data_IF_287835106771
#
_entry.id   IF_287835106771
#
_cell.length_a   1.000
_cell.length_b   1.000
_cell.length_c   1.000
_cell.angle_alpha   90.00
_cell.angle_beta   90.00
_cell.angle_gamma   90.00
#
_symmetry.space_group_name_H-M   'P 1'
#
loop_
_entity.id
_entity.type
_entity.pdbx_description
1 polymer ?
#
# COMPACT_ATOMS: atom_id res chain seq x y z
N UNK A 1 -22.72 -6.79 15.86
CA UNK A 1 -23.18 -7.92 16.16
C UNK A 1 -23.32 -8.24 17.67
N UNK A 2 -22.43 -8.70 17.80
CA UNK A 2 -22.36 -9.35 19.45
C UNK A 2 -22.70 -8.53 20.28
N UNK A 3 -22.99 -7.06 20.18
CA UNK A 3 -23.45 -6.42 21.43
C UNK A 3 -25.02 -6.95 21.28
N UNK A 4 -25.69 -6.96 19.83
CA UNK A 4 -27.04 -7.12 19.63
C UNK A 4 -27.77 -8.56 20.03
N UNK A 5 -26.86 -9.46 19.79
CA UNK A 5 -26.30 -10.96 20.36
C UNK A 5 -27.14 -10.77 21.79
N UNK A 6 -25.98 -10.37 22.46
CA UNK A 6 -26.42 -9.87 24.18
C UNK A 6 -27.34 -9.48 24.74
N UNK A 7 -27.78 -8.09 23.85
CA UNK A 7 -29.15 -7.52 24.42
C UNK A 7 -30.48 -8.56 24.33
N UNK A 8 -30.87 -9.17 23.20
CA UNK A 8 -31.58 -10.38 22.96
C UNK A 8 -31.51 -11.82 23.90
N UNK A 9 -30.48 -12.41 24.00
CA UNK A 9 -30.53 -13.18 25.24
C UNK A 9 -30.34 -12.56 26.45
N UNK A 10 -30.57 -11.47 27.16
CA UNK A 10 -31.14 -11.04 28.04
C UNK A 10 -32.62 -10.68 28.50
N UNK A 11 -33.47 -10.79 27.09
CA UNK A 11 -34.63 -11.41 27.35
C UNK A 11 -35.43 -12.34 27.31
N UNK A 12 -34.56 -13.43 27.18
CA UNK A 12 -34.85 -15.02 26.89
C UNK A 12 -34.34 -15.49 28.54
N UNK A 13 -34.90 -15.80 29.66
CA UNK A 13 -34.33 -15.95 30.86
C UNK A 13 -34.30 -17.55 30.58
N UNK A 14 -33.57 -18.29 29.96
CA UNK A 14 -32.97 -19.62 30.38
C UNK A 14 -31.81 -20.10 30.63
N UNK A 15 -31.78 -21.01 31.11
CA UNK A 15 -30.51 -20.89 32.06
C UNK A 15 -29.41 -21.62 31.20
N UNK A 16 -29.71 -22.17 29.88
CA UNK A 16 -28.73 -22.59 28.79
C UNK A 16 -28.30 -21.24 28.00
N UNK A 17 -29.38 -20.54 27.97
CA UNK A 17 -29.01 -19.69 26.98
C UNK A 17 -28.31 -18.39 27.69
N UNK A 18 -28.12 -18.36 29.26
CA UNK A 18 -27.39 -17.79 30.33
C UNK A 18 -25.86 -18.06 29.69
N UNK A 19 -25.55 -19.11 29.84
CA UNK A 19 -24.13 -19.93 29.67
C UNK A 19 -23.75 -19.96 28.50
N UNK A 20 -24.93 -19.79 27.23
CA UNK A 20 -24.30 -19.73 25.72
C UNK A 20 -24.05 -18.24 25.80
N UNK A 21 -24.07 -17.45 26.18
CA UNK A 21 -24.41 -15.85 26.36
C UNK A 21 -23.24 -14.64 26.87
N UNK A 22 -22.64 -15.90 28.01
CA UNK A 22 -21.39 -16.23 28.68
C UNK A 22 -20.11 -16.04 27.73
N UNK A 23 -20.62 -17.86 26.77
CA UNK A 23 -19.37 -17.84 25.74
C UNK A 23 -19.60 -17.00 24.67
N UNK A 24 -20.52 -16.66 24.51
CA UNK A 24 -20.52 -14.84 22.89
C UNK A 24 -20.03 -14.63 23.56
N UNK A 25 -19.67 -13.57 24.36
CA UNK A 25 -19.77 -12.30 25.54
C UNK A 25 -18.10 -11.82 24.44
N UNK A 26 -18.79 -10.95 23.64
CA UNK A 26 -17.76 -9.84 23.38
C UNK A 26 -16.48 -9.42 23.68
N UNK A 27 -15.28 -9.76 23.57
CA UNK A 27 -14.31 -9.50 24.07
C UNK A 27 -14.13 -8.02 23.49
N UNK A 28 -14.66 -6.63 24.17
CA UNK A 28 -14.35 -5.81 23.44
C UNK A 28 -12.96 -5.52 23.38
N UNK A 29 -11.93 -5.63 23.91
CA UNK A 29 -10.25 -4.99 23.48
C UNK A 29 -10.29 -5.55 22.67
N UNK A 30 -10.62 -6.72 21.93
CA UNK A 30 -10.06 -7.58 20.74
C UNK A 30 -10.64 -6.66 19.47
N UNK A 31 -11.91 -6.24 20.01
CA UNK A 31 -12.62 -5.60 18.97
C UNK A 31 -11.76 -3.93 18.73
N UNK A 32 -12.07 -3.33 19.95
CA UNK A 32 -11.20 -2.26 19.82
C UNK A 32 -9.92 -1.73 18.81
N UNK A 33 -9.22 -2.95 19.21
CA UNK A 33 -7.55 -3.69 18.62
C UNK A 33 -7.57 -3.61 16.82
N UNK A 34 -9.13 -4.60 17.04
CA UNK A 34 -9.07 -4.90 15.15
C UNK A 34 -9.59 -3.51 14.57
N UNK A 35 -10.71 -3.22 15.04
CA UNK A 35 -11.17 -1.74 14.15
C UNK A 35 -10.32 -0.43 14.09
N UNK A 36 -9.40 -0.28 14.65
CA UNK A 36 -8.05 0.60 14.87
C UNK A 36 -6.71 -0.08 14.30
N UNK A 37 -6.18 -1.04 14.05
CA UNK A 37 -5.25 -1.44 13.28
C UNK A 37 -5.60 -1.87 12.01
N UNK A 38 -6.76 -2.37 11.59
CA UNK A 38 -7.16 -2.84 9.82
C UNK A 38 -7.71 -1.87 9.50
N UNK A 39 -7.41 -2.21 8.43
CA UNK A 39 -8.51 -1.37 7.11
C UNK A 39 -9.96 -2.00 7.30
N UNK A 40 -11.15 -0.94 6.69
CA UNK A 40 -12.56 -1.49 7.08
C UNK A 40 -12.50 -2.77 5.86
N UNK A 41 -11.81 -2.64 4.53
CA UNK A 41 -11.88 -3.22 3.58
C UNK A 41 -10.23 -3.88 2.92
N UNK A 42 -9.67 -5.15 3.77
CA UNK A 42 -8.63 -5.39 3.78
C UNK A 42 -8.12 -5.97 2.35
N UNK A 43 -7.18 -6.30 1.35
CA UNK A 43 -7.02 -6.77 0.24
C UNK A 43 -6.47 -8.38 1.08
N UNK A 44 -6.60 -9.67 0.38
CA UNK A 44 -7.34 -10.77 0.71
C UNK A 44 -5.35 -11.12 1.18
N UNK A 45 -4.39 -10.57 0.66
CA UNK A 45 -3.22 -11.02 0.47
C UNK A 45 -2.32 -9.86 1.01
N UNK A 46 -1.96 -10.01 2.11
CA UNK A 46 -0.86 -9.17 3.25
C UNK A 46 0.52 -9.08 2.31
N UNK A 47 0.70 -9.96 1.49
CA UNK A 47 2.21 -9.57 0.62
C UNK A 47 2.22 -8.90 0.24
N UNK A 48 0.74 -7.97 -0.56
CA UNK A 48 1.12 -6.85 -1.47
C UNK A 48 1.12 -5.25 -0.38
N UNK A 49 0.49 -5.57 0.77
CA UNK A 49 0.35 -4.91 1.70
C UNK A 49 -0.92 -4.28 2.13
N UNK A 50 -1.18 -3.22 2.84
CA UNK A 50 -2.71 -2.80 2.63
C UNK A 50 -3.46 -2.55 3.48
N UNK A 51 -3.29 -3.44 4.37
CA UNK A 51 -4.21 -4.44 5.60
C UNK A 51 -3.95 -3.38 6.60
N UNK A 52 -3.01 -2.78 7.20
CA UNK A 52 -3.00 -2.26 8.33
C UNK A 52 -3.58 -1.04 8.10
N UNK A 53 -4.33 -0.26 9.06
CA UNK A 53 -5.00 0.63 8.99
C UNK A 53 -4.26 2.14 9.44
N UNK A 54 -4.87 2.89 8.25
CA UNK A 54 -3.51 4.34 8.51
C UNK A 54 -4.02 5.16 10.16
N UNK A 55 -2.78 5.62 10.99
CA UNK A 55 -2.78 6.04 12.06
C UNK A 55 -2.31 4.99 13.18
N UNK A 56 -2.51 3.66 12.72
CA UNK A 56 -1.96 2.73 13.67
C UNK A 56 -0.82 3.22 14.07
N UNK A 57 0.41 3.25 13.19
CA UNK A 57 1.88 3.04 13.19
C UNK A 57 2.02 4.29 12.76
N UNK A 58 2.84 5.26 13.11
CA UNK A 58 2.92 6.73 12.53
C UNK A 58 4.33 6.11 11.54
N UNK A 59 5.18 4.93 11.91
CA UNK A 59 6.36 5.22 10.71
C UNK A 59 5.81 4.30 9.46
N UNK A 60 4.73 3.44 9.73
CA UNK A 60 4.28 2.88 8.71
C UNK A 60 3.77 4.20 7.67
N UNK A 61 3.03 4.71 8.00
CA UNK A 61 2.26 5.92 7.69
C UNK A 61 3.57 7.31 6.86
N UNK A 62 4.37 7.17 8.22
CA UNK A 62 5.67 8.07 7.37
C UNK A 62 6.10 7.31 5.69
N UNK A 63 6.34 6.36 5.94
CA UNK A 63 6.71 4.86 4.59
C UNK A 63 5.71 5.27 3.49
N UNK A 64 4.78 5.13 3.91
CA UNK A 64 3.45 5.37 3.15
C UNK A 64 3.43 6.26 2.44
N UNK A 65 3.45 7.11 2.65
CA UNK A 65 3.28 8.89 2.78
C UNK A 65 4.91 9.39 1.61
N UNK A 66 5.90 8.94 1.65
CA UNK A 66 7.35 8.80 1.22
C UNK A 66 6.92 8.33 -0.21
N UNK A 67 6.22 6.59 -0.46
CA UNK A 67 5.88 6.21 -1.38
C UNK A 67 4.80 6.67 -2.33
N UNK A 68 3.43 7.22 -1.56
CA UNK A 68 2.72 8.10 -2.37
C UNK A 68 3.10 9.34 -2.80
N UNK A 69 4.01 10.18 -2.07
CA UNK A 69 4.71 11.14 -2.69
C UNK A 69 5.88 10.91 -3.81
N UNK A 70 5.52 9.92 -4.30
CA UNK A 70 7.09 9.21 -5.43
C UNK A 70 5.79 9.33 -7.10
N UNK A 71 4.54 9.31 -6.29
CA UNK A 71 3.44 8.90 -7.56
C UNK A 71 3.12 10.51 -8.07
N UNK A 72 2.95 11.54 -7.01
CA UNK A 72 2.84 13.05 -7.86
C UNK A 72 4.30 13.50 -7.98
N UNK A 73 5.53 13.24 -7.70
CA UNK A 73 6.43 13.54 -8.69
C UNK A 73 6.29 13.19 -10.15
N UNK A 74 6.69 11.49 -10.08
CA UNK A 74 6.67 10.85 -11.54
C UNK A 74 5.01 11.44 -12.10
N UNK A 75 4.21 12.09 -11.58
CA UNK A 75 3.12 12.73 -12.68
C UNK A 75 3.79 14.31 -12.90
N UNK A 76 4.12 15.11 -12.22
CA UNK A 76 4.78 16.39 -12.37
C UNK A 76 5.96 16.51 -13.57
N UNK A 77 7.18 15.25 -13.13
CA UNK A 77 8.15 15.07 -14.25
C UNK A 77 7.46 14.55 -15.45
N UNK A 78 6.66 14.24 -15.61
CA UNK A 78 5.72 13.74 -16.99
C UNK A 78 5.59 15.05 -17.40
N UNK A 79 4.79 15.96 -16.64
CA UNK A 79 4.08 17.15 -17.11
C UNK A 79 5.31 17.81 -17.51
N UNK A 80 6.32 18.11 -16.88
CA UNK A 80 7.16 19.19 -16.83
C UNK A 80 8.03 18.85 -18.34
N UNK A 81 8.49 17.62 -18.47
CA UNK A 81 9.54 16.91 -19.64
C UNK A 81 8.32 17.19 -20.90
N UNK A 82 7.20 16.76 -21.14
CA UNK A 82 6.60 16.99 -21.74
C UNK A 82 6.55 18.40 -22.72
N UNK A 83 6.41 19.45 -21.87
CA UNK A 83 5.77 20.70 -22.17
C UNK A 83 7.46 21.52 -22.56
N UNK A 84 8.55 21.08 -21.46
CA UNK A 84 9.51 21.50 -22.08
C UNK A 84 10.45 21.18 -23.04
N UNK A 85 10.12 19.60 -24.28
CA UNK A 85 10.90 19.35 -24.77
C UNK A 85 9.77 19.21 -26.04
N UNK A 86 8.24 19.29 -25.79
CA UNK A 86 7.38 19.32 -26.77
C UNK A 86 7.08 17.54 -27.28
N UNK A 87 6.85 16.91 -26.17
CA UNK A 87 7.08 15.22 -26.66
C UNK A 87 5.27 14.88 -26.31
N UNK A 88 4.57 15.01 -27.11
CA UNK A 88 2.77 14.92 -26.22
C UNK A 88 2.98 13.44 -26.27
N UNK A 89 3.92 12.67 -26.65
CA UNK A 89 3.81 11.02 -26.51
C UNK A 89 4.78 10.86 -25.26
N UNK A 90 5.22 11.53 -24.38
CA UNK A 90 6.30 10.73 -23.37
C UNK A 90 5.31 10.60 -22.11
N UNK A 91 5.93 9.13 -21.62
CA UNK A 91 4.99 9.05 -20.52
C UNK A 91 5.77 8.30 -19.87
N UNK A 92 5.84 8.32 -18.26
CA UNK A 92 6.57 7.61 -17.38
C UNK A 92 5.90 6.67 -16.94
N UNK A 93 6.45 5.50 -16.75
CA UNK A 93 6.09 4.33 -16.40
C UNK A 93 6.90 3.48 -15.54
N UNK A 94 6.35 2.05 -15.13
CA UNK A 94 7.14 1.57 -14.14
C UNK A 94 7.09 -0.38 -14.44
N UNK A 95 7.89 -0.78 -14.54
CA UNK A 95 8.08 -2.13 -15.06
C UNK A 95 9.16 -2.99 -13.50
N UNK A 96 8.38 -3.97 -13.18
CA UNK A 96 9.05 -4.86 -12.04
C UNK A 96 10.22 -5.00 -12.54
N UNK A 97 11.15 -5.38 -13.68
CA UNK A 97 12.28 -5.78 -14.16
C UNK A 97 13.03 -4.58 -14.72
N UNK A 98 12.38 -3.47 -15.32
CA UNK A 98 13.34 -2.90 -16.01
C UNK A 98 13.58 -1.47 -14.75
N UNK A 99 12.46 -1.64 -13.84
CA UNK A 99 12.41 0.04 -13.01
C UNK A 99 11.22 0.76 -13.59
N UNK A 100 11.62 2.32 -12.84
CA UNK A 100 10.99 3.48 -14.00
C UNK A 100 11.95 3.53 -14.98
N UNK A 101 10.70 4.26 -16.12
CA UNK A 101 11.47 4.42 -17.41
C UNK A 101 10.29 5.35 -18.01
N UNK A 102 11.07 6.23 -18.97
CA UNK A 102 10.37 7.36 -19.92
C UNK A 102 9.97 6.68 -21.24
N UNK A 103 8.90 6.60 -21.63
CA UNK A 103 8.50 5.92 -22.91
C UNK A 103 8.18 7.23 -23.70
N UNK A 104 8.85 7.00 -25.14
CA UNK A 104 8.20 7.98 -25.76
C UNK A 104 8.23 7.44 -27.48
N UNK A 105 7.27 7.80 -28.16
CA UNK A 105 7.76 7.00 -29.38
C UNK A 105 8.24 7.21 -30.49
N UNK A 106 8.67 6.15 -31.02
CA UNK A 106 9.43 6.12 -32.13
C UNK A 106 9.71 7.69 -32.86
N UNK A 107 8.78 8.02 -33.80
CA UNK A 107 8.37 9.28 -34.45
C UNK A 107 8.83 10.10 -33.64
N UNK A 108 8.54 10.49 -32.60
CA UNK A 108 9.66 11.40 -32.12
C UNK A 108 10.56 11.00 -30.84
N UNK A 109 11.49 10.30 -31.07
CA UNK A 109 12.51 9.94 -30.24
C UNK A 109 13.85 10.84 -30.65
N UNK A 110 13.64 11.24 -31.82
CA UNK A 110 14.68 12.54 -31.77
C UNK A 110 14.34 13.68 -31.48
N UNK A 111 13.49 13.70 -30.88
CA UNK A 111 13.17 15.05 -29.94
C UNK A 111 13.81 14.55 -28.52
N UNK A 112 14.60 14.00 -28.09
CA UNK A 112 14.78 13.40 -27.10
C UNK A 112 16.08 14.15 -26.81
N UNK A 113 16.27 14.61 -25.47
CA UNK A 113 17.25 15.18 -25.13
C UNK A 113 18.84 14.19 -24.96
N UNK A 114 19.92 14.56 -25.24
CA UNK A 114 20.91 13.53 -25.17
C UNK A 114 21.41 13.39 -23.89
N UNK A 115 20.64 13.39 -22.67
CA UNK A 115 21.13 13.18 -21.34
C UNK A 115 20.43 12.39 -21.19
N UNK A 116 19.19 11.50 -22.00
CA UNK A 116 18.72 10.42 -21.78
C UNK A 116 19.31 9.65 -21.87
N UNK A 117 19.43 8.63 -20.98
CA UNK A 117 19.89 6.97 -21.35
C UNK A 117 18.81 6.15 -21.69
N UNK A 118 18.98 5.77 -22.99
CA UNK A 118 17.97 4.40 -24.21
C UNK A 118 18.56 3.02 -23.09
N UNK A 119 17.54 2.58 -22.49
CA UNK A 119 17.32 1.52 -21.85
C UNK A 119 16.59 0.19 -22.49
N UNK A 120 15.55 0.36 -23.67
CA UNK A 120 14.67 -1.09 -24.16
C UNK A 120 13.81 0.04 -25.54
N UNK A 121 14.12 -0.60 -26.84
CA UNK A 121 13.71 -0.37 -27.66
C UNK A 121 12.54 -0.63 -27.93
N UNK A 122 11.25 -0.91 -28.07
CA UNK A 122 10.29 -1.43 -28.80
C UNK A 122 9.62 -1.48 -30.19
N UNK A 123 9.08 -2.05 -30.78
CA UNK A 123 8.56 -1.59 -32.06
C UNK A 123 7.39 -0.45 -32.64
N UNK A 124 7.00 -0.08 -31.09
CA UNK A 124 6.76 1.63 -31.67
C UNK A 124 7.23 2.53 -30.62
N UNK A 125 7.73 2.45 -30.12
CA UNK A 125 8.55 3.42 -28.59
C UNK A 125 9.87 3.02 -28.19
N UNK A 126 10.59 4.34 -28.05
CA UNK A 126 11.88 4.07 -27.08
C UNK A 126 11.83 3.99 -25.50
N UNK A 127 12.16 3.55 -24.42
CA UNK A 127 12.04 3.90 -23.26
C UNK A 127 13.92 4.18 -23.07
N UNK A 128 14.05 5.01 -22.06
CA UNK A 128 15.09 6.11 -21.21
C UNK A 128 15.06 6.34 -20.00
N UNK A 129 15.83 6.30 -19.31
CA UNK A 129 15.69 6.65 -17.82
C UNK A 129 17.15 7.57 -17.76
N UNK A 130 16.31 8.88 -17.13
CA UNK A 130 17.38 9.87 -16.47
C UNK A 130 18.18 9.95 -15.02
N UNK A 131 19.00 10.39 -14.60
CA UNK A 131 19.55 10.08 -13.38
C UNK A 131 18.93 10.07 -12.62
N UNK A 132 17.98 11.24 -12.60
CA UNK A 132 17.19 11.81 -11.51
C UNK A 132 16.32 11.04 -11.07
N UNK A 133 15.46 10.12 -12.03
CA UNK A 133 14.11 9.48 -12.27
C UNK A 133 15.03 7.80 -11.55
N UNK A 134 16.54 7.74 -11.52
CA UNK A 134 17.15 7.06 -10.97
C UNK A 134 17.25 6.71 -9.80
N UNK A 135 17.62 8.12 -8.98
CA UNK A 135 17.87 8.38 -7.86
C UNK A 135 16.17 8.28 -6.71
N UNK A 136 15.77 8.82 -7.68
CA UNK A 136 14.03 8.38 -6.96
C UNK A 136 13.36 6.99 -6.83
N UNK A 137 13.95 6.58 -7.59
CA UNK A 137 13.47 4.66 -7.89
C UNK A 137 14.09 4.00 -6.93
N UNK A 138 15.10 4.27 -6.49
CA UNK A 138 16.12 3.81 -5.18
C UNK A 138 15.44 4.04 -4.18
N UNK A 139 15.31 5.25 -3.67
CA UNK A 139 14.56 5.94 -2.85
C UNK A 139 13.30 5.26 -2.32
N UNK A 140 12.85 5.81 -3.64
CA UNK A 140 10.91 5.15 -3.52
C UNK A 140 10.58 3.56 -2.73
N UNK A 141 11.78 2.20 -3.73
CA UNK A 141 11.74 1.46 -3.74
C UNK A 141 12.24 0.63 -1.66
N UNK A 142 12.83 1.46 -1.49
CA UNK A 142 13.63 1.27 -0.11
C UNK A 142 12.23 2.03 0.96
N UNK A 143 11.95 2.76 0.45
CA UNK A 143 10.66 3.31 1.28
C UNK A 143 9.33 2.46 1.23
N UNK A 144 9.06 1.61 -0.10
CA UNK A 144 7.79 0.81 0.27
C UNK A 144 8.37 -0.88 0.95
N UNK A 145 9.44 -1.12 0.03
CA UNK A 145 9.81 -2.06 1.17
C UNK A 145 10.33 -2.31 2.27
N UNK A 146 10.77 -0.89 3.19
CA UNK A 146 10.30 -0.97 4.59
C UNK A 146 9.06 -0.91 5.25
N UNK A 147 8.40 0.08 4.53
CA UNK A 147 6.83 -0.14 5.19
C UNK A 147 5.98 -1.64 4.79
N UNK A 148 6.92 -2.38 3.62
CA UNK A 148 5.54 -3.99 3.97
C UNK A 148 6.37 -4.60 4.94
N UNK A 149 7.89 -4.50 5.23
CA UNK A 149 8.38 -5.40 5.92
C UNK A 149 7.85 -4.68 7.28
N UNK A 150 7.21 -3.31 7.90
CA UNK A 150 6.93 -3.02 9.23
C UNK A 150 5.56 -3.55 8.92
N UNK A 151 4.82 -3.37 7.84
CA UNK A 151 3.60 -3.72 7.35
C UNK A 151 3.42 -5.42 8.10
N UNK A 152 4.07 -6.37 7.57
CA UNK A 152 4.28 -7.55 8.06
C UNK A 152 4.62 -7.94 9.52
N UNK A 153 6.03 -7.33 10.32
CA UNK A 153 5.96 -6.93 11.84
C UNK A 153 4.64 -6.75 12.34
N UNK A 154 4.34 -5.77 12.28
CA UNK A 154 2.59 -5.22 13.01
C UNK A 154 1.57 -6.53 12.73
N UNK A 155 1.72 -7.00 11.61
CA UNK A 155 0.93 -7.90 11.84
C UNK A 155 1.11 -9.38 12.67
N UNK A 156 2.11 -9.55 12.49
CA UNK A 156 2.39 -10.37 13.28
C UNK A 156 2.44 -10.34 14.80
N UNK A 157 2.71 -8.89 15.20
CA UNK A 157 2.25 -8.46 16.73
C UNK A 157 0.92 -8.65 17.00
N UNK A 158 0.02 -8.22 15.84
CA UNK A 158 -1.24 -8.78 16.27
C UNK A 158 -1.86 -9.95 16.56
N UNK A 159 -0.75 -10.65 16.19
CA UNK A 159 -1.87 -12.20 16.25
C UNK A 159 -0.96 -12.64 17.87
N UNK A 160 0.18 -11.98 18.45
CA UNK A 160 0.76 -12.29 20.37
C UNK A 160 -0.53 -11.71 20.57
N UNK A 161 -0.94 -10.47 20.72
CA UNK A 161 -1.90 -9.67 20.91
C UNK A 161 -2.75 -10.77 21.49
N UNK A 162 -3.37 -10.97 19.85
CA UNK A 162 -4.65 -11.94 20.20
C UNK A 162 -4.73 -13.44 20.83
N UNK A 163 -3.61 -14.02 20.53
CA UNK A 163 -3.44 -15.57 20.96
C UNK A 163 -3.57 -15.71 22.72
N UNK A 164 -3.51 -14.94 23.32
CA UNK A 164 -3.89 -14.83 24.97
C UNK A 164 -5.45 -14.80 25.09
N UNK A 165 -6.19 -14.32 24.50
CA UNK A 165 -7.42 -14.40 24.00
C UNK A 165 -7.87 -15.78 23.72
N UNK A 166 -7.07 -17.01 23.07
CA UNK A 166 -7.92 -17.79 22.52
C UNK A 166 -8.12 -18.95 23.69
N UNK A 167 -7.00 -18.85 24.47
CA UNK A 167 -7.81 -19.98 25.87
C UNK A 167 -8.46 -19.35 26.38
N UNK A 168 -9.12 -18.30 26.86
CA UNK A 168 -10.57 -17.92 27.65
C UNK A 168 -11.96 -18.44 27.01
#
# INVERSE_FOLDING_TARGET
QLPELDSLTASLPHPYLVKLAQFAAPIGEVCELLERAIKENPPVVIRDGGVIAEGYNEELDEWRKLADGATEYLEKLEADERERHGIDTLKVGYNAVHGFFIQVSRGQSHLVPPHYVRRQTLKNAERYIIPELKEHEDKVLNSKSKALALEKKLWEELFDLLMPHLEQ
#
